data_IF_125340769672
#
_entry.id   IF_125340769672
#
_cell.length_a   1.000
_cell.length_b   1.000
_cell.length_c   1.000
_cell.angle_alpha   90.00
_cell.angle_beta   90.00
_cell.angle_gamma   90.00
#
_symmetry.space_group_name_H-M   'P 1'
#
loop_
_entity.id
_entity.type
_entity.pdbx_description
1 polymer ?
#
# COMPACT_ATOMS: atom_id res chain seq x y z
N UNK A 1 -15.40 -30.24 -12.11
CA UNK A 1 -15.14 -29.05 -11.34
C UNK A 1 -13.56 -29.85 -10.65
N UNK A 2 -12.42 -29.23 -10.95
CA UNK A 2 -11.25 -29.82 -10.01
C UNK A 2 -11.80 -29.01 -8.61
N UNK A 3 -12.08 -30.26 -7.67
CA UNK A 3 -12.12 -29.87 -6.47
C UNK A 3 -11.04 -30.39 -5.77
N UNK A 4 -10.65 -29.61 -4.83
CA UNK A 4 -9.15 -29.98 -3.97
C UNK A 4 -9.60 -30.76 -3.31
N UNK A 5 -9.46 -32.32 -3.17
CA UNK A 5 -8.99 -32.90 -2.59
C UNK A 5 -8.84 -32.58 -0.69
N UNK A 6 -8.91 -33.78 -0.18
CA UNK A 6 -8.62 -33.53 1.32
C UNK A 6 -7.32 -33.52 1.45
N UNK A 7 -6.46 -34.52 1.00
CA UNK A 7 -5.31 -34.47 0.98
C UNK A 7 -4.16 -33.31 0.19
N UNK A 8 -4.60 -32.74 -0.41
CA UNK A 8 -4.16 -31.77 -0.75
C UNK A 8 -4.36 -30.42 -0.37
N UNK A 9 -5.57 -30.12 0.46
CA UNK A 9 -5.80 -29.00 1.75
C UNK A 9 -4.65 -29.27 2.73
N UNK A 10 -4.45 -30.54 3.31
CA UNK A 10 -4.14 -30.71 4.23
C UNK A 10 -2.45 -30.22 3.30
N UNK A 11 -1.48 -30.88 2.68
CA UNK A 11 -0.59 -29.68 2.06
C UNK A 11 -0.79 -28.96 1.93
N UNK A 12 -1.19 -27.89 1.36
CA UNK A 12 -1.59 -26.34 1.74
C UNK A 12 -1.57 -25.81 2.91
N UNK A 13 -1.71 -26.45 4.09
CA UNK A 13 -2.42 -26.09 5.19
C UNK A 13 -0.74 -26.77 6.04
N UNK A 14 -0.25 -27.26 5.52
CA UNK A 14 1.38 -27.87 6.48
C UNK A 14 2.25 -27.09 5.67
N UNK A 15 2.20 -26.48 3.98
CA UNK A 15 3.03 -25.63 3.69
C UNK A 15 2.77 -24.09 4.58
N UNK A 16 1.79 -23.95 5.36
CA UNK A 16 1.54 -22.65 6.07
C UNK A 16 2.23 -22.66 7.03
N UNK A 17 2.96 -20.79 7.67
CA UNK A 17 3.47 -21.35 8.92
C UNK A 17 2.45 -21.15 9.94
N UNK A 18 3.24 -21.34 11.52
CA UNK A 18 2.15 -21.88 12.31
C UNK A 18 1.95 -20.51 13.05
N UNK A 19 2.27 -19.22 12.17
CA UNK A 19 1.84 -17.63 12.70
C UNK A 19 0.57 -17.29 11.65
N UNK A 20 0.58 -18.20 11.09
CA UNK A 20 -0.53 -17.87 9.65
C UNK A 20 0.25 -17.24 8.65
N UNK A 21 -0.38 -16.95 7.33
CA UNK A 21 -0.26 -16.11 6.04
C UNK A 21 0.10 -15.01 5.91
N UNK A 22 1.03 -14.47 5.84
CA UNK A 22 1.27 -13.18 5.49
C UNK A 22 1.10 -12.06 4.51
N UNK A 23 0.92 -11.15 4.16
CA UNK A 23 0.32 -10.39 2.58
C UNK A 23 1.34 -9.13 2.43
N UNK A 24 1.60 -8.58 1.51
CA UNK A 24 1.83 -7.04 1.40
C UNK A 24 1.44 -6.76 -0.04
N UNK A 25 0.80 -5.26 -0.69
CA UNK A 25 0.41 -4.89 -1.64
C UNK A 25 -0.15 -4.01 -1.41
N UNK A 26 0.93 -3.20 -2.51
CA UNK A 26 1.12 -2.15 -3.08
C UNK A 26 0.38 -1.90 -4.11
N UNK A 27 -0.25 -0.52 -4.37
CA UNK A 27 -0.97 0.04 -5.31
C UNK A 27 -0.79 1.21 -5.79
N UNK A 28 -1.04 1.93 -7.00
CA UNK A 28 -0.81 3.01 -7.55
C UNK A 28 -1.61 3.76 -8.75
N UNK A 29 -2.15 4.33 -9.02
CA UNK A 29 -3.21 4.50 -9.43
C UNK A 29 -2.89 6.12 -10.52
N UNK A 30 -2.65 5.70 -11.67
CA UNK A 30 -2.06 6.70 -12.68
C UNK A 30 -3.16 7.24 -13.72
N UNK A 31 -4.43 7.83 -13.71
CA UNK A 31 -5.07 8.45 -14.68
C UNK A 31 -4.31 8.70 -16.24
N UNK A 32 -4.82 8.54 -17.31
CA UNK A 32 -3.98 9.07 -18.57
C UNK A 32 -4.32 10.94 -18.19
N UNK A 33 -5.01 11.49 -17.66
CA UNK A 33 -5.50 12.69 -17.35
C UNK A 33 -4.68 13.16 -16.03
N UNK A 34 -3.88 12.11 -15.19
CA UNK A 34 -3.57 12.87 -13.57
C UNK A 34 -2.40 13.70 -13.94
N UNK A 35 -1.77 14.16 -15.09
CA UNK A 35 -0.53 15.17 -15.46
C UNK A 35 -1.05 15.80 -16.63
N UNK A 36 -1.03 17.07 -16.16
CA UNK A 36 -1.37 18.65 -17.46
C UNK A 36 -0.05 19.64 -17.49
N UNK A 37 0.71 19.57 -18.87
CA UNK A 37 1.67 20.56 -18.71
C UNK A 37 1.03 21.37 -19.60
N UNK A 38 1.82 22.65 -19.40
CA UNK A 38 1.23 24.09 -20.11
C UNK A 38 2.80 24.85 -20.27
N UNK A 39 2.62 25.83 -21.09
CA UNK A 39 3.79 27.27 -20.85
C UNK A 39 3.33 28.24 -19.82
N UNK A 40 4.58 28.99 -19.50
CA UNK A 40 4.35 30.19 -18.61
C UNK A 40 4.91 30.92 -19.38
N UNK A 41 4.53 32.35 -18.98
CA UNK A 41 5.53 33.01 -19.46
C UNK A 41 7.12 33.00 -18.91
N UNK A 42 8.12 34.19 -19.96
CA UNK A 42 9.47 33.98 -19.71
C UNK A 42 9.76 32.95 -19.92
N UNK A 43 9.63 32.13 -20.86
CA UNK A 43 10.28 30.82 -21.27
C UNK A 43 9.98 29.63 -20.13
N UNK A 44 9.02 29.56 -18.99
CA UNK A 44 8.61 28.63 -18.31
C UNK A 44 7.53 27.51 -18.63
N UNK A 45 8.22 26.25 -18.04
CA UNK A 45 7.22 25.59 -18.18
C UNK A 45 7.02 24.93 -17.12
N UNK A 46 5.33 24.38 -16.84
CA UNK A 46 5.16 23.86 -15.82
C UNK A 46 4.06 22.61 -16.06
N UNK A 47 4.23 21.94 -14.86
CA UNK A 47 2.84 20.67 -15.18
C UNK A 47 2.89 20.61 -13.67
N UNK A 48 1.44 19.57 -13.68
CA UNK A 48 0.86 19.29 -12.25
C UNK A 48 0.10 18.18 -12.97
N UNK A 49 0.37 17.44 -11.53
CA UNK A 49 0.15 16.18 -11.35
C UNK A 49 -0.71 15.58 -10.58
N UNK A 50 -1.55 14.63 -10.19
CA UNK A 50 -1.99 14.30 -9.35
C UNK A 50 -1.92 12.62 -9.39
N UNK A 51 -1.27 12.13 -8.41
CA UNK A 51 -1.09 10.93 -7.69
C UNK A 51 -1.95 10.26 -6.79
N UNK A 52 -2.66 8.95 -6.80
CA UNK A 52 -2.80 8.00 -5.55
C UNK A 52 -1.91 6.81 -5.75
N UNK A 53 -1.77 6.48 -4.36
CA UNK A 53 -0.68 5.48 -4.06
C UNK A 53 -1.51 4.72 -2.90
N UNK A 54 -1.07 3.27 -2.31
CA UNK A 54 -1.50 2.98 -0.99
C UNK A 54 -1.04 1.65 -1.01
N UNK A 55 -1.58 1.46 0.16
CA UNK A 55 -0.73 -0.40 0.55
C UNK A 55 -1.83 -1.15 1.43
N UNK A 56 -1.69 -2.15 1.22
CA UNK A 56 -2.49 -3.31 2.47
C UNK A 56 -1.12 -4.18 2.49
N UNK A 57 -1.14 -4.43 4.37
CA UNK A 57 -0.18 -5.62 4.62
C UNK A 57 -1.14 -6.19 5.73
N UNK A 58 -0.85 -7.64 6.01
CA UNK A 58 -1.66 -8.26 7.30
C UNK A 58 -1.73 -10.17 6.99
N UNK A 59 -1.71 -10.50 8.31
CA UNK A 59 -1.37 -11.17 8.31
C UNK A 59 -2.72 -12.26 8.51
N UNK A 60 -3.03 -13.22 8.19
CA UNK A 60 -4.35 -14.26 8.05
C UNK A 60 -3.89 -15.53 8.53
N UNK A 61 -4.72 -15.70 9.93
CA UNK A 61 -4.30 -16.93 10.86
C UNK A 61 -4.70 -18.21 10.03
N UNK A 62 -3.65 -19.11 10.68
CA UNK A 62 -3.60 -20.37 10.04
C UNK A 62 -5.06 -21.27 10.09
N UNK A 63 -5.38 -21.15 10.81
CA UNK A 63 -6.36 -21.56 11.78
C UNK A 63 -7.87 -20.43 11.20
N UNK A 64 -7.49 -19.89 10.67
CA UNK A 64 -8.44 -19.07 9.29
C UNK A 64 -8.77 -19.80 7.98
N UNK A 65 -8.09 -19.94 7.51
CA UNK A 65 -7.28 -20.73 6.38
C UNK A 65 -7.80 -22.18 6.41
N UNK A 66 -7.77 -22.60 7.92
CA UNK A 66 -8.51 -24.23 7.98
C UNK A 66 -9.37 -24.36 7.67
N UNK A 67 -10.43 -23.24 8.43
CA UNK A 67 -11.98 -23.01 8.28
C UNK A 67 -12.40 -22.89 7.01
N UNK A 68 -11.44 -22.23 5.72
CA UNK A 68 -11.89 -21.59 4.72
C UNK A 68 -11.65 -23.10 3.78
N UNK A 69 -10.91 -23.76 3.89
CA UNK A 69 -10.77 -24.97 3.27
C UNK A 69 -11.22 -26.28 3.51
N UNK A 70 -11.51 -26.81 4.74
CA UNK A 70 -12.11 -27.49 5.39
C UNK A 70 -13.57 -27.68 5.88
N UNK A 71 -13.82 -26.27 6.15
CA UNK A 71 -14.90 -25.86 6.81
C UNK A 71 -15.24 -26.53 8.26
N UNK A 72 -16.74 -26.89 8.65
CA UNK A 72 -16.73 -27.57 9.79
C UNK A 72 -16.57 -29.15 9.81
N UNK A 73 -15.80 -29.14 9.00
CA UNK A 73 -15.02 -30.97 9.00
C UNK A 73 -14.08 -30.91 10.18
N UNK A 74 -13.05 -29.79 10.12
CA UNK A 74 -12.00 -29.74 10.90
C UNK A 74 -11.95 -30.24 12.20
N UNK A 75 -13.85 -28.70 12.38
CA UNK A 75 -13.85 -29.20 13.98
C UNK A 75 -14.51 -30.35 14.33
N UNK A 76 -15.01 -31.48 13.64
CA UNK A 76 -14.96 -32.87 13.89
C UNK A 76 -14.02 -33.32 14.16
N UNK A 77 -13.04 -33.29 13.59
CA UNK A 77 -12.09 -34.06 13.24
C UNK A 77 -11.31 -33.57 14.52
N UNK A 78 -11.25 -32.52 15.12
CA UNK A 78 -10.46 -31.96 16.22
C UNK A 78 -11.27 -32.31 17.86
N UNK A 79 -12.51 -32.20 17.34
CA UNK A 79 -13.40 -32.79 18.77
C UNK A 79 -12.94 -34.74 18.78
N UNK A 80 -12.93 -35.32 17.72
CA UNK A 80 -12.75 -36.40 17.93
C UNK A 80 -11.14 -37.04 18.30
N UNK A 81 -10.66 -36.24 18.60
CA UNK A 81 -9.24 -36.45 19.30
C UNK A 81 -8.87 -35.54 20.66
N UNK A 82 -10.23 -35.26 20.71
CA UNK A 82 -10.31 -34.51 22.10
C UNK A 82 -10.17 -33.14 22.52
N UNK A 83 -9.80 -32.36 21.22
CA UNK A 83 -9.33 -30.66 21.25
C UNK A 83 -10.68 -29.78 21.05
N UNK A 84 -10.73 -28.79 21.65
CA UNK A 84 -11.57 -27.96 21.30
C UNK A 84 -11.95 -28.03 20.20
N UNK A 85 -13.64 -27.72 19.92
CA UNK A 85 -13.80 -27.55 18.41
C UNK A 85 -14.47 -26.34 18.35
N UNK A 86 -13.26 -25.51 17.45
CA UNK A 86 -12.94 -24.65 17.24
C UNK A 86 -11.93 -24.25 16.74
N UNK A 87 -11.94 -22.91 16.08
CA UNK A 87 -11.02 -22.15 15.42
C UNK A 87 -10.56 -20.89 16.02
N UNK A 88 -9.66 -20.76 16.17
CA UNK A 88 -8.84 -19.61 16.82
C UNK A 88 -8.23 -18.21 16.15
N UNK A 89 -9.45 -17.42 15.78
CA UNK A 89 -8.68 -16.25 14.85
C UNK A 89 -8.39 -15.21 15.46
N UNK A 90 -7.68 -14.88 16.73
CA UNK A 90 -6.70 -14.45 17.33
C UNK A 90 -5.72 -13.69 16.70
N UNK A 91 -4.58 -12.46 16.89
CA UNK A 91 -3.88 -12.41 16.65
C UNK A 91 -3.71 -12.09 14.92
N UNK A 92 -4.77 -11.94 14.05
CA UNK A 92 -4.57 -11.40 13.17
C UNK A 92 -4.40 -9.51 13.39
N UNK A 93 -3.67 -9.36 12.28
CA UNK A 93 -2.51 -7.63 11.89
C UNK A 93 -3.70 -7.70 10.68
N UNK A 94 -3.57 -5.83 10.59
CA UNK A 94 -3.35 -5.70 9.40
C UNK A 94 -3.52 -4.06 9.54
N UNK A 95 -2.74 -3.77 8.05
CA UNK A 95 -2.81 -2.30 8.21
C UNK A 95 -2.74 -1.98 6.55
N UNK A 96 -3.84 -0.47 6.18
CA UNK A 96 -3.71 -0.01 5.07
C UNK A 96 -3.00 1.35 4.81
N UNK A 97 -2.68 1.63 4.67
CA UNK A 97 -2.45 3.33 4.07
C UNK A 97 -2.91 3.57 2.67
N UNK A 98 -3.12 4.70 2.19
CA UNK A 98 -3.22 5.71 1.40
C UNK A 98 -2.43 6.93 0.85
N UNK A 99 -2.15 7.20 0.04
CA UNK A 99 -1.57 8.52 -0.16
C UNK A 99 -2.06 9.65 -1.47
N UNK A 100 -2.55 10.63 -1.07
CA UNK A 100 -3.33 11.67 -1.94
C UNK A 100 -1.68 12.55 -2.49
N UNK A 101 -1.59 12.85 -3.60
CA UNK A 101 0.02 13.98 -4.07
C UNK A 101 -0.71 14.67 -5.14
N UNK A 102 -0.69 15.74 -4.76
CA UNK A 102 -0.63 17.10 -5.92
C UNK A 102 0.36 17.30 -6.10
N UNK A 103 1.21 17.35 -6.90
CA UNK A 103 2.18 18.28 -7.79
C UNK A 103 2.29 18.63 -8.63
N UNK A 104 2.88 19.53 -8.06
CA UNK A 104 3.31 21.24 -9.26
C UNK A 104 4.81 21.42 -9.51
N UNK A 105 5.20 21.57 -10.44
CA UNK A 105 6.31 21.34 -11.43
C UNK A 105 6.51 22.70 -12.17
N UNK A 106 7.77 23.59 -11.48
CA UNK A 106 8.09 24.11 -12.93
C UNK A 106 9.53 24.17 -13.50
N UNK A 107 9.54 24.16 -14.44
CA UNK A 107 11.12 24.21 -15.43
C UNK A 107 11.45 25.42 -16.30
N UNK A 108 12.68 25.65 -16.15
CA UNK A 108 13.26 26.68 -17.02
C UNK A 108 14.46 26.12 -17.94
N UNK A 109 14.31 26.12 -19.51
CA UNK A 109 15.43 25.74 -19.96
C UNK A 109 16.40 26.87 -20.06
N UNK A 110 17.69 26.66 -19.61
CA UNK A 110 18.85 27.24 -19.26
C UNK A 110 19.87 26.84 -20.29
N UNK A 111 20.75 27.36 -20.72
CA UNK A 111 21.97 26.54 -21.44
C UNK A 111 23.59 27.64 -20.66
N UNK A 112 23.93 26.58 -19.62
CA UNK A 112 25.27 27.06 -19.51
C UNK A 112 26.23 26.86 -20.56
N UNK A 113 27.42 27.97 -20.37
CA UNK A 113 28.13 27.91 -21.83
C UNK A 113 29.12 26.45 -21.74
N UNK A 114 29.22 25.91 -20.28
CA UNK A 114 30.18 24.57 -20.22
C UNK A 114 29.56 23.50 -20.82
N UNK A 115 27.75 23.37 -21.01
CA UNK A 115 27.38 22.33 -21.27
C UNK A 115 26.94 22.28 -22.97
N UNK A 116 26.85 23.86 -23.69
CA UNK A 116 26.66 24.56 -24.57
C UNK A 116 27.07 23.33 -26.11
N UNK A 117 28.99 22.76 -25.74
CA UNK A 117 29.41 21.43 -26.43
C UNK A 117 28.85 20.31 -26.36
N UNK A 118 27.97 19.51 -25.91
CA UNK A 118 27.53 18.38 -25.68
C UNK A 118 26.08 18.15 -25.47
N UNK A 119 25.24 19.33 -25.20
CA UNK A 119 23.84 19.36 -24.85
C UNK A 119 23.36 20.22 -26.42
N UNK A 120 22.25 19.93 -26.54
CA UNK A 120 21.13 20.99 -27.10
C UNK A 120 20.59 21.73 -26.49
N UNK A 121 19.98 20.84 -25.54
CA UNK A 121 18.70 21.43 -24.34
C UNK A 121 19.37 21.34 -23.26
N UNK A 122 18.96 22.03 -21.87
CA UNK A 122 19.48 21.91 -21.12
C UNK A 122 18.28 22.51 -20.07
N UNK A 123 17.57 21.68 -18.92
CA UNK A 123 16.39 22.49 -18.08
C UNK A 123 16.57 22.39 -16.57
N UNK A 124 16.38 23.46 -16.06
CA UNK A 124 16.31 22.92 -14.56
C UNK A 124 15.13 23.31 -13.78
N UNK A 125 14.55 22.34 -12.85
CA UNK A 125 13.29 22.61 -12.26
C UNK A 125 13.02 22.17 -10.64
N UNK A 126 12.43 22.54 -10.61
CA UNK A 126 11.40 21.96 -8.89
C UNK A 126 9.85 21.56 -9.01
N UNK A 127 9.82 20.66 -8.14
CA UNK A 127 8.44 20.04 -8.01
C UNK A 127 7.86 20.49 -6.56
N UNK A 128 6.80 20.83 -6.21
CA UNK A 128 6.32 21.52 -4.94
C UNK A 128 5.25 20.70 -4.91
N UNK A 129 5.02 19.67 -4.05
CA UNK A 129 4.07 18.53 -3.22
C UNK A 129 3.27 18.86 -2.11
N UNK A 130 1.94 18.49 -2.82
CA UNK A 130 0.80 18.52 -1.51
C UNK A 130 0.90 17.36 -1.23
N UNK A 131 0.71 16.47 0.03
CA UNK A 131 0.63 15.17 -0.02
C UNK A 131 -0.84 15.15 1.34
N UNK A 132 -2.07 14.46 0.86
CA UNK A 132 -3.07 13.96 1.89
C UNK A 132 -2.73 12.80 2.47
N UNK A 133 -2.43 11.75 3.75
CA UNK A 133 -2.29 10.22 3.81
C UNK A 133 -3.40 9.94 4.52
N UNK A 134 -3.69 8.81 4.50
CA UNK A 134 -4.70 7.81 5.50
C UNK A 134 -4.27 7.14 5.86
N UNK A 135 -4.29 6.10 7.10
CA UNK A 135 -3.90 4.69 7.71
C UNK A 135 -5.08 4.47 8.28
N UNK A 136 -5.13 2.72 8.51
CA UNK A 136 -5.69 2.40 8.93
C UNK A 136 -4.89 1.18 9.55
N UNK A 137 -4.72 0.76 11.01
CA UNK A 137 -4.22 -0.63 11.36
C UNK A 137 -5.08 -1.18 12.47
N UNK A 138 -5.03 -2.48 12.56
CA UNK A 138 -5.27 -3.52 13.70
C UNK A 138 -4.29 -3.27 15.28
N UNK A 139 -4.67 -2.93 15.84
CA UNK A 139 -3.30 -2.83 17.24
C UNK A 139 -3.55 -4.62 17.79
N UNK A 140 -4.85 -4.85 17.64
CA UNK A 140 -5.38 -5.73 18.52
C UNK A 140 -5.88 -6.64 18.04
N UNK A 141 -6.22 -7.64 17.88
CA UNK A 141 -7.44 -8.58 17.43
C UNK A 141 -7.37 -10.06 18.44
N UNK A 142 -8.32 -10.48 18.75
CA UNK A 142 -8.85 -11.39 19.28
C UNK A 142 -9.96 -12.06 18.87
N UNK A 143 -10.81 -13.58 18.88
CA UNK A 143 -11.78 -14.18 18.60
C UNK A 143 -11.62 -15.82 17.83
N UNK A 144 -12.68 -15.97 17.80
CA UNK A 144 -12.84 -17.72 17.96
C UNK A 144 -14.37 -17.72 16.74
N UNK A 145 -14.00 -19.12 15.91
CA UNK A 145 -15.20 -19.02 15.63
C UNK A 145 -15.28 -20.83 16.25
N UNK A 146 -16.84 -20.81 16.87
CA UNK A 146 -17.23 -22.03 16.95
C UNK A 146 -17.75 -23.00 16.37
N UNK A 147 -17.99 -24.36 15.74
CA UNK A 147 -18.37 -24.75 15.20
C UNK A 147 -19.57 -25.64 15.90
N UNK A 148 -20.82 -25.78 15.37
CA UNK A 148 -21.73 -26.75 15.97
C UNK A 148 -22.39 -27.44 14.67
N UNK A 149 -23.00 -28.70 15.17
CA UNK A 149 -23.76 -29.60 13.67
C UNK A 149 -25.39 -28.11 13.40
N UNK A 150 -25.46 -27.45 13.90
CA UNK A 150 -26.51 -26.99 13.65
C UNK A 150 -26.46 -25.27 13.42
N UNK A 151 -24.92 -25.03 13.49
CA UNK A 151 -24.41 -23.59 13.03
C UNK A 151 -23.07 -23.23 13.54
N UNK A 152 -22.37 -21.67 13.32
CA UNK A 152 -21.37 -21.39 13.70
C UNK A 152 -21.70 -20.17 14.66
N UNK A 153 -20.92 -19.74 15.93
CA UNK A 153 -20.85 -19.20 16.41
C UNK A 153 -19.74 -18.22 16.65
N UNK A 154 -19.56 -17.23 15.60
CA UNK A 154 -18.39 -16.16 15.43
C UNK A 154 -18.41 -15.40 16.47
N UNK A 155 -16.98 -14.97 17.31
CA UNK A 155 -17.01 -14.11 18.14
C UNK A 155 -15.48 -13.39 17.37
N UNK A 156 -15.97 -11.96 17.24
CA UNK A 156 -14.03 -11.44 17.06
C UNK A 156 -14.21 -10.02 17.42
N UNK A 157 -13.59 -9.54 18.39
CA UNK A 157 -13.10 -8.38 18.90
C UNK A 157 -11.54 -7.69 18.51
N UNK A 158 -11.54 -6.71 17.78
CA UNK A 158 -10.88 -5.81 17.30
C UNK A 158 -10.63 -4.34 17.60
N UNK A 159 -9.35 -3.90 18.38
CA UNK A 159 -9.11 -2.67 18.22
C UNK A 159 -8.27 -2.04 17.19
N UNK A 160 -8.73 -1.01 16.68
CA UNK A 160 -8.01 -0.58 15.67
C UNK A 160 -7.90 1.10 15.66
N UNK A 161 -6.84 1.54 14.87
CA UNK A 161 -6.42 2.81 15.07
C UNK A 161 -6.51 3.49 13.41
N UNK A 162 -6.92 4.47 12.99
CA UNK A 162 -7.23 5.51 11.88
C UNK A 162 -6.31 6.83 12.30
N UNK A 163 -5.65 7.00 11.36
CA UNK A 163 -5.06 8.67 11.35
C UNK A 163 -5.01 8.74 9.73
N UNK A 164 -4.97 10.41 9.75
CA UNK A 164 -4.95 11.28 8.82
C UNK A 164 -3.85 12.27 9.06
N UNK A 165 -2.90 12.69 7.62
CA UNK A 165 -2.20 13.79 7.56
C UNK A 165 -1.87 14.77 6.58
N UNK A 166 -1.63 15.50 6.74
CA UNK A 166 -0.68 16.18 5.14
C UNK A 166 0.53 16.81 5.86
N UNK A 167 1.19 16.47 4.05
CA UNK A 167 2.69 17.01 4.16
C UNK A 167 2.91 17.80 2.95
N UNK A 168 4.48 18.38 2.60
CA UNK A 168 4.82 18.93 1.86
C UNK A 168 5.93 18.44 1.30
N UNK A 169 5.95 18.51 0.44
CA UNK A 169 7.41 18.21 0.07
C UNK A 169 8.26 19.13 -1.47
N UNK A 170 8.79 18.88 -1.59
CA UNK A 170 10.37 19.44 -2.90
C UNK A 170 11.54 18.69 -3.24
N UNK A 171 11.26 18.27 -4.48
CA UNK A 171 12.15 18.15 -5.36
C UNK A 171 12.67 19.16 -6.50
N UNK A 172 13.90 18.56 -6.63
CA UNK A 172 14.82 19.53 -7.60
C UNK A 172 15.14 18.45 -8.59
N UNK A 173 15.37 19.19 -10.29
CA UNK A 173 15.44 18.20 -11.41
C UNK A 173 16.76 18.75 -12.06
N UNK A 174 16.99 18.33 -13.10
CA UNK A 174 17.70 18.80 -14.44
C UNK A 174 17.93 17.86 -15.51
N UNK A 175 17.90 18.01 -16.49
CA UNK A 175 17.86 17.34 -17.68
C UNK A 175 18.25 18.23 -19.01
N UNK A 176 18.95 17.34 -19.61
CA UNK A 176 19.40 17.48 -20.99
C UNK A 176 19.79 16.79 -21.55
N UNK A 177 19.31 17.31 -23.09
CA UNK A 177 19.76 16.31 -24.76
C UNK A 177 21.07 17.02 -24.90
N UNK A 178 21.46 15.34 -25.82
CA UNK A 178 22.56 15.58 -26.63
C UNK A 178 22.21 16.08 -27.74
N UNK A 179 23.34 16.52 -28.19
CA UNK A 179 23.17 17.57 -29.71
C UNK A 179 22.22 16.66 -30.68
N UNK A 180 23.11 15.48 -30.59
CA UNK A 180 21.98 14.57 -31.58
C UNK A 180 20.95 14.52 -31.76
N UNK A 181 20.37 14.76 -30.38
CA UNK A 181 19.02 14.26 -30.01
C UNK A 181 18.82 13.21 -29.54
N UNK A 182 19.65 12.62 -29.50
CA UNK A 182 19.57 10.61 -29.18
C UNK A 182 19.40 10.20 -27.79
N UNK A 183 20.02 11.07 -26.94
CA UNK A 183 19.84 10.87 -25.82
C UNK A 183 19.45 12.10 -24.84
N UNK A 184 18.39 11.92 -23.71
CA UNK A 184 18.09 12.92 -23.07
C UNK A 184 19.10 12.05 -21.39
N UNK A 185 19.21 12.91 -20.86
CA UNK A 185 19.86 12.42 -19.16
C UNK A 185 19.08 13.56 -18.15
N UNK A 186 18.87 13.01 -17.15
CA UNK A 186 17.98 13.16 -15.87
C UNK A 186 18.73 12.94 -14.35
N UNK A 187 18.70 13.94 -13.79
CA UNK A 187 19.09 13.70 -12.28
C UNK A 187 18.19 14.58 -11.75
N UNK A 188 17.80 13.91 -10.77
CA UNK A 188 16.44 14.19 -9.58
C UNK A 188 16.73 13.79 -8.70
N UNK A 189 16.69 15.08 -7.31
CA UNK A 189 17.11 14.78 -5.55
C UNK A 189 15.66 15.15 -5.74
N UNK A 190 15.07 14.06 -5.09
CA UNK A 190 13.79 13.41 -4.98
C UNK A 190 13.30 13.67 -3.16
N UNK A 191 12.03 13.98 -2.28
CA UNK A 191 12.25 14.63 -1.39
C UNK A 191 12.97 15.73 -0.63
N UNK A 192 13.95 16.67 -1.17
CA UNK A 192 14.98 17.31 -0.26
C UNK A 192 13.97 17.81 0.71
N UNK A 193 12.84 18.17 0.96
CA UNK A 193 12.04 18.82 1.77
C UNK A 193 10.72 17.60 1.85
N UNK A 194 10.72 17.04 2.85
CA UNK A 194 9.86 15.94 2.87
C UNK A 194 9.12 15.98 4.63
N UNK A 195 7.67 16.67 4.92
CA UNK A 195 7.14 17.22 5.80
C UNK A 195 5.92 16.40 6.01
N UNK A 196 5.41 15.12 6.44
CA UNK A 196 4.32 14.60 6.58
C UNK A 196 3.74 14.97 8.31
N UNK A 197 2.68 15.62 8.47
CA UNK A 197 2.34 15.61 9.73
C UNK A 197 1.21 14.64 10.08
N UNK A 198 1.53 13.36 10.81
CA UNK A 198 -0.05 12.29 10.92
C UNK A 198 -0.49 12.77 12.34
N UNK A 199 -1.49 13.05 12.42
CA UNK A 199 -2.78 13.11 13.11
C UNK A 199 -3.44 12.24 13.59
N UNK A 200 -2.59 11.13 14.40
CA UNK A 200 -3.43 10.38 15.15
C UNK A 200 -5.08 10.60 15.95
N UNK A 201 -6.02 10.56 15.48
CA UNK A 201 -6.95 11.42 15.94
C UNK A 201 -8.80 9.78 16.42
N UNK A 202 -8.49 8.97 16.36
CA UNK A 202 -9.22 7.65 16.64
C UNK A 202 -8.85 6.42 16.54
N UNK A 203 -9.29 6.07 17.99
CA UNK A 203 -9.48 4.64 18.11
C UNK A 203 -10.53 4.08 18.27
N UNK A 204 -10.77 2.82 17.80
CA UNK A 204 -12.02 1.72 18.03
C UNK A 204 -11.97 1.07 18.23
N UNK A 205 -12.79 0.72 19.58
CA UNK A 205 -12.80 -0.85 19.67
C UNK A 205 -14.51 -1.68 19.05
N UNK A 206 -14.45 -2.54 18.77
CA UNK A 206 -15.65 -2.83 17.78
C UNK A 206 -15.79 -4.71 18.31
N UNK A 207 -16.78 -4.96 18.48
CA UNK A 207 -17.23 -6.27 19.06
C UNK A 207 -18.13 -6.77 18.36
N UNK A 208 -17.77 -7.85 17.50
CA UNK A 208 -18.47 -8.87 16.68
C UNK A 208 -19.31 -10.30 17.02
#
# INVERSE_FOLDING_TARGET
GNFISDGDKDDIIDDIPSGGLKFNTDFGFFTPFSSVAFPLPWGLSSAITLNVRGGVEGEVPRDMIDFLLKGNQFARDREAVGKAPGYDIAEWDGQGWGLGEFSWAIAKPIMPAALSSYLSEFAVGATFKLMLGAFGEVLRSDGGIQTRVSGADVSAHAVTRFGGGIGFGLDLGVTGITKDGKTTVGLALMNLLDTMNWNIKSRQDSVF
#
